data_IF_859277345078
#
_entry.id   IF_859277345078
#
_cell.length_a   1.000
_cell.length_b   1.000
_cell.length_c   1.000
_cell.angle_alpha   90.00
_cell.angle_beta   90.00
_cell.angle_gamma   90.00
#
_symmetry.space_group_name_H-M   'P 1'
#
loop_
_entity.id
_entity.type
_entity.pdbx_description
1 polymer ?
#
# COMPACT_ATOMS: atom_id res chain seq x y z
N UNK A 1 -4.34 0.31 -3.66
CA UNK A 1 -5.52 -0.43 -4.21
C UNK A 1 -5.32 -1.60 -3.05
N UNK A 2 -6.96 -2.25 -2.88
CA UNK A 2 -6.88 -3.14 -1.67
C UNK A 2 -6.96 -2.48 -0.08
N UNK A 3 -8.07 -1.79 0.18
CA UNK A 3 -8.55 -0.86 1.41
C UNK A 3 -8.79 -1.99 2.17
N UNK A 4 -8.27 -3.58 2.73
CA UNK A 4 -8.41 -4.10 3.42
C UNK A 4 -7.60 -4.03 4.75
N UNK A 5 -6.81 -4.81 5.56
CA UNK A 5 -6.30 -4.76 6.78
C UNK A 5 -4.63 -3.83 6.39
N UNK A 6 -4.10 -4.37 5.64
CA UNK A 6 -2.56 -3.48 5.50
C UNK A 6 -3.09 -2.37 4.97
N UNK A 7 -3.67 -2.55 3.47
CA UNK A 7 -3.74 -1.27 2.95
C UNK A 7 -4.63 -0.19 3.95
N UNK A 8 -5.30 -0.85 3.86
CA UNK A 8 -6.57 0.07 5.16
C UNK A 8 -5.80 1.02 5.98
N UNK A 9 -4.77 0.43 7.28
CA UNK A 9 -3.94 0.87 7.82
C UNK A 9 -2.81 1.55 7.39
N UNK A 10 -1.81 1.04 6.60
CA UNK A 10 -1.02 1.93 5.76
C UNK A 10 -1.59 2.98 5.28
N UNK A 11 -2.42 3.46 4.57
CA UNK A 11 -3.16 4.73 3.91
C UNK A 11 -3.90 5.18 4.77
N UNK A 12 -4.56 4.78 6.02
CA UNK A 12 -5.20 5.64 6.75
C UNK A 12 -4.19 6.73 7.84
N UNK A 13 -3.22 5.76 8.09
CA UNK A 13 -1.98 6.20 8.83
C UNK A 13 -0.86 7.49 8.26
N UNK A 14 -1.14 7.06 6.63
CA UNK A 14 0.02 7.91 5.86
C UNK A 14 -1.38 9.30 5.75
N UNK A 15 -2.56 9.16 5.47
CA UNK A 15 -3.36 9.87 5.57
C UNK A 15 -3.35 10.83 6.57
N UNK A 16 -3.54 10.33 8.07
CA UNK A 16 -2.94 11.25 9.30
C UNK A 16 -2.04 11.98 8.91
N UNK A 17 -0.85 11.56 8.90
CA UNK A 17 0.46 12.05 8.72
C UNK A 17 0.00 12.93 7.19
N UNK A 18 -0.61 13.33 6.78
CA UNK A 18 -1.07 14.68 5.83
C UNK A 18 -1.02 14.21 4.01
N UNK A 19 -0.48 12.73 4.00
CA UNK A 19 -0.58 12.52 2.61
C UNK A 19 -1.88 12.95 1.65
N UNK A 20 -1.97 13.16 1.09
CA UNK A 20 -3.35 12.99 0.04
C UNK A 20 -3.12 11.33 -0.50
N UNK A 21 -3.92 10.43 0.54
CA UNK A 21 -4.14 9.18 -0.12
C UNK A 21 -5.51 9.10 -0.63
N UNK A 22 -5.54 7.90 -1.16
CA UNK A 22 -6.96 7.65 -2.18
C UNK A 22 -6.44 5.98 -1.64
N UNK A 23 -8.04 5.58 -1.11
CA UNK A 23 -8.22 4.26 -1.04
C UNK A 23 -9.26 3.92 -1.58
N UNK A 24 -8.60 2.84 -2.90
CA UNK A 24 -9.42 2.22 -3.51
C UNK A 24 -10.19 0.67 -3.42
N UNK A 25 -11.25 0.52 -3.38
CA UNK A 25 -11.46 -1.12 -3.16
C UNK A 25 -12.62 -1.36 -3.77
N UNK A 26 -13.37 -2.97 -3.96
CA UNK A 26 -14.24 -3.77 -4.13
C UNK A 26 -15.30 -3.64 -3.55
N UNK A 27 -14.70 -3.01 -1.73
CA UNK A 27 -15.97 -3.78 -1.09
C UNK A 27 -16.82 -2.76 -0.63
N UNK A 28 -18.27 -2.38 -1.53
CA UNK A 28 -18.86 -1.07 -1.59
C UNK A 28 -19.48 -0.94 -0.56
N UNK A 29 -19.47 -1.25 0.98
CA UNK A 29 -19.61 -0.82 2.32
C UNK A 29 -18.71 -0.33 2.80
N UNK A 30 -17.90 -0.89 2.76
CA UNK A 30 -15.99 -0.22 3.58
C UNK A 30 -16.36 1.02 2.32
N UNK A 31 -16.12 1.13 1.54
CA UNK A 31 -15.88 2.45 0.58
C UNK A 31 -16.61 3.78 1.14
N UNK A 32 -18.29 3.63 0.52
CA UNK A 32 -18.97 3.94 1.42
C UNK A 32 -19.47 4.36 3.24
N UNK A 33 -18.59 3.61 3.85
CA UNK A 33 -18.70 3.71 5.27
C UNK A 33 -16.88 4.95 5.52
N UNK A 34 -16.29 4.56 4.90
CA UNK A 34 -14.69 5.77 4.71
C UNK A 34 -15.36 6.92 4.37
N UNK A 35 -16.65 6.91 3.24
CA UNK A 35 -16.33 8.08 2.37
C UNK A 35 -17.36 9.13 3.29
N UNK A 36 -18.08 8.93 4.42
CA UNK A 36 -19.24 9.31 4.77
C UNK A 36 -19.14 9.57 6.18
N UNK A 37 -17.60 8.75 6.78
CA UNK A 37 -17.37 8.53 8.86
C UNK A 37 -15.64 8.49 8.57
N UNK A 38 -15.19 8.51 7.88
CA UNK A 38 -13.49 8.45 7.77
C UNK A 38 -13.30 7.08 7.90
N UNK A 39 -11.98 6.30 8.13
CA UNK A 39 -11.45 5.31 8.50
C UNK A 39 -11.08 5.12 9.80
N UNK A 40 -11.28 4.53 10.53
CA UNK A 40 -11.14 3.84 11.81
C UNK A 40 -9.65 3.35 12.16
N UNK A 41 -8.59 3.55 12.24
CA UNK A 41 -7.16 2.84 12.45
C UNK A 41 -7.38 2.47 13.95
N UNK A 42 -7.44 1.39 14.68
CA UNK A 42 -7.22 0.48 15.81
C UNK A 42 -5.95 0.74 15.94
N UNK A 43 -4.87 1.10 16.46
CA UNK A 43 -3.75 0.00 17.43
C UNK A 43 -3.40 0.00 18.71
N UNK A 44 -2.49 -0.84 18.97
CA UNK A 44 -2.21 -1.49 20.35
C UNK A 44 -2.65 -0.12 21.48
N UNK A 45 -1.79 1.16 21.05
CA UNK A 45 -1.67 2.22 21.70
C UNK A 45 -2.78 2.97 21.38
N UNK A 46 -3.27 3.55 20.35
CA UNK A 46 -4.72 3.98 20.14
C UNK A 46 -5.19 4.57 18.85
N UNK A 47 -6.35 4.92 19.25
CA UNK A 47 -6.99 4.75 18.02
C UNK A 47 -7.05 6.27 17.42
N UNK A 48 -7.06 6.11 15.74
CA UNK A 48 -6.88 6.93 14.74
C UNK A 48 -8.43 7.15 14.28
N UNK A 49 -8.76 8.54 13.64
CA UNK A 49 -10.15 8.99 12.92
C UNK A 49 -9.24 9.43 12.13
N UNK A 50 -8.90 8.65 10.60
CA UNK A 50 -8.64 9.42 9.70
C UNK A 50 -9.20 9.85 8.63
N UNK A 51 -9.19 10.33 7.69
CA UNK A 51 -9.81 10.90 6.31
C UNK A 51 -9.54 10.48 5.27
N UNK A 52 -8.98 9.86 4.75
CA UNK A 52 -8.78 9.42 3.25
C UNK A 52 -9.92 9.53 2.09
N UNK A 53 -9.19 10.00 1.12
CA UNK A 53 -10.32 9.69 -0.23
C UNK A 53 -10.48 8.18 -0.05
N UNK A 54 -11.64 8.22 -0.31
CA UNK A 54 -11.99 6.47 -0.87
C UNK A 54 -13.18 6.12 -2.02
N UNK A 55 -12.29 5.12 -2.92
CA UNK A 55 -13.07 5.25 -4.25
C UNK A 55 -13.89 3.39 -4.41
N UNK A 56 -14.38 3.35 -4.76
CA UNK A 56 -14.88 1.77 -5.54
C UNK A 56 -14.33 1.61 -7.19
N UNK A 57 -14.07 0.87 -7.62
CA UNK A 57 -13.11 0.35 -8.67
C UNK A 57 -13.68 0.83 -9.93
N UNK A 58 -15.42 1.01 -9.84
CA UNK A 58 -16.02 1.79 -10.73
C UNK A 58 -16.18 2.86 -10.83
N UNK A 59 -15.66 4.07 -9.62
CA UNK A 59 -15.30 5.63 -9.52
C UNK A 59 -13.79 5.53 -10.15
N UNK A 60 -13.07 4.96 -10.26
CA UNK A 60 -11.92 5.22 -10.91
C UNK A 60 -12.21 6.05 -12.05
N UNK A 61 -12.63 5.48 -13.37
CA UNK A 61 -13.69 5.79 -14.35
C UNK A 61 -13.46 8.02 -14.48
N UNK A 62 -13.47 8.16 -13.26
CA UNK A 62 -14.13 9.71 -13.01
C UNK A 62 -13.14 10.36 -12.48
N UNK A 63 -11.99 9.93 -11.88
CA UNK A 63 -10.93 10.34 -11.43
C UNK A 63 -9.93 11.14 -13.33
N UNK A 64 -9.23 12.32 -12.94
CA UNK A 64 -9.04 13.17 -13.99
C UNK A 64 -7.33 13.52 -13.46
N UNK A 65 -7.11 12.89 -12.79
CA UNK A 65 -5.54 12.87 -11.68
C UNK A 65 -4.76 11.81 -11.97
N UNK A 66 -3.34 11.72 -11.96
CA UNK A 66 -2.53 10.74 -12.21
C UNK A 66 -1.99 10.53 -10.58
N UNK A 67 -2.11 9.35 -10.13
CA UNK A 67 -0.94 8.75 -8.62
C UNK A 67 0.23 8.73 -9.01
N UNK A 68 0.87 9.75 -7.75
CA UNK A 68 2.36 9.50 -8.05
C UNK A 68 3.21 7.71 -7.38
N UNK A 69 2.16 7.13 -6.83
CA UNK A 69 2.71 5.87 -6.11
C UNK A 69 1.28 5.31 -6.32
N UNK A 70 1.54 3.90 -6.47
CA UNK A 70 0.20 2.81 -6.27
C UNK A 70 1.09 1.89 -5.59
N UNK A 71 0.06 1.65 -4.51
CA UNK A 71 0.71 0.41 -3.47
C UNK A 71 -0.77 -0.73 -3.54
N UNK A 72 0.29 -2.33 -4.31
CA UNK A 72 -0.74 -3.11 -4.16
C UNK A 72 -1.38 -3.75 -2.91
N UNK A 73 -1.91 -3.83 -2.27
CA UNK A 73 -2.39 -4.39 -1.16
C UNK A 73 -3.48 -5.57 -1.18
N UNK A 74 -3.85 -5.94 -2.48
CA UNK A 74 -5.10 -6.73 -3.12
C UNK A 74 -4.50 -8.22 -1.60
N UNK A 75 -5.55 -9.04 -2.23
CA UNK A 75 -4.33 -10.76 -2.12
C UNK A 75 -3.72 -11.54 -2.82
N UNK A 76 -2.86 -11.92 -3.10
CA UNK A 76 -1.85 -12.28 -4.33
C UNK A 76 -2.60 -12.80 -5.47
N UNK A 77 -3.61 -13.54 -5.34
CA UNK A 77 -4.44 -13.72 -6.42
C UNK A 77 -4.98 -12.76 -7.66
N UNK A 78 -5.26 -11.65 -6.89
CA UNK A 78 -5.49 -10.16 -7.22
C UNK A 78 -4.16 -9.43 -8.11
N UNK A 79 -3.59 -9.95 -7.31
CA UNK A 79 -2.30 -9.18 -7.78
C UNK A 79 -2.08 -8.21 -9.62
N UNK A 80 -2.58 -9.22 -10.42
CA UNK A 80 -2.35 -8.87 -11.79
C UNK A 80 -3.24 -7.82 -12.54
N UNK A 81 -4.42 -8.25 -11.63
CA UNK A 81 -5.48 -7.37 -12.39
C UNK A 81 -5.38 -5.70 -11.65
N UNK A 82 -4.92 -6.02 -10.35
CA UNK A 82 -4.89 -4.89 -9.59
C UNK A 82 -3.81 -3.71 -9.82
N UNK A 83 -3.02 -4.39 -10.62
CA UNK A 83 -1.94 -3.67 -11.12
C UNK A 83 -2.16 -3.41 -12.31
N UNK A 84 -2.39 -4.21 -13.37
CA UNK A 84 -3.02 -3.61 -14.49
C UNK A 84 -4.01 -2.46 -14.65
N UNK A 85 -4.97 -2.44 -13.65
CA UNK A 85 -5.78 -1.38 -13.10
C UNK A 85 -4.83 -0.36 -13.11
N UNK A 86 -4.59 -0.02 -12.41
CA UNK A 86 -3.51 0.95 -11.73
C UNK A 86 -2.52 1.51 -12.35
N UNK A 87 -1.97 0.54 -13.47
CA UNK A 87 -1.32 1.11 -14.56
C UNK A 87 -1.97 2.18 -15.56
N UNK A 88 -3.44 2.15 -15.28
CA UNK A 88 -3.71 3.56 -16.16
C UNK A 88 -3.82 4.75 -15.38
N UNK A 89 -4.06 4.54 -14.18
CA UNK A 89 -4.17 5.63 -13.17
C UNK A 89 -2.49 6.09 -12.60
N UNK A 90 -1.67 5.37 -12.85
CA UNK A 90 -0.64 5.72 -12.33
C UNK A 90 0.45 6.45 -13.39
N UNK A 91 1.25 7.79 -12.57
CA UNK A 91 1.98 8.63 -13.58
C UNK A 91 2.83 7.99 -14.45
N UNK A 92 2.56 7.42 -15.74
CA UNK A 92 3.42 7.01 -16.70
C UNK A 92 4.89 7.78 -16.73
N UNK A 93 5.31 8.53 -16.36
CA UNK A 93 6.65 9.02 -16.68
C UNK A 93 7.34 8.95 -15.19
N UNK A 94 6.45 9.31 -14.38
CA UNK A 94 7.26 9.65 -12.59
C UNK A 94 6.79 8.32 -11.60
N UNK A 95 5.27 7.86 -11.85
CA UNK A 95 5.11 7.01 -10.59
C UNK A 95 5.66 5.43 -10.84
N UNK A 96 5.28 4.87 -9.97
CA UNK A 96 6.34 3.98 -9.38
C UNK A 96 4.86 2.90 -8.73
N UNK A 97 4.93 1.58 -8.61
CA UNK A 97 4.24 0.68 -7.89
C UNK A 97 5.10 -0.02 -6.49
N UNK A 98 4.41 -0.46 -5.77
CA UNK A 98 4.52 -0.96 -4.62
C UNK A 98 3.81 -1.98 -4.16
N UNK A 99 4.61 -3.58 -4.22
CA UNK A 99 4.34 -4.78 -3.43
C UNK A 99 3.80 -4.75 -1.89
N UNK A 100 2.94 -4.53 -1.75
CA UNK A 100 2.28 -4.26 -0.19
C UNK A 100 1.40 -6.00 -0.33
N UNK A 101 1.97 -7.14 -0.64
CA UNK A 101 1.63 -8.32 -0.43
C UNK A 101 2.68 -9.39 0.26
N UNK A 102 1.58 -10.60 0.83
CA UNK A 102 2.51 -11.25 1.59
C UNK A 102 2.77 -12.40 0.32
N UNK A 103 4.02 -13.10 0.07
CA UNK A 103 4.51 -14.08 -0.57
C UNK A 103 5.18 -13.83 -1.84
N UNK A 104 5.84 -14.10 -3.23
CA UNK A 104 6.55 -13.95 -4.37
C UNK A 104 5.64 -13.23 -5.14
N UNK A 105 5.22 -12.17 -5.10
CA UNK A 105 4.36 -11.19 -5.97
C UNK A 105 5.01 -10.19 -6.92
N UNK A 106 6.45 -9.54 -6.30
CA UNK A 106 6.74 -8.63 -7.39
C UNK A 106 7.32 -8.83 -8.49
N UNK A 107 7.50 -10.23 -8.82
CA UNK A 107 8.16 -10.62 -10.00
C UNK A 107 6.61 -10.40 -11.17
N UNK A 108 5.16 -10.83 -10.76
CA UNK A 108 3.93 -10.66 -11.83
C UNK A 108 3.75 -9.16 -11.89
N UNK A 109 4.05 -8.46 -10.45
CA UNK A 109 3.92 -6.67 -10.79
C UNK A 109 4.54 -6.10 -11.68
N UNK A 110 5.86 -6.33 -11.24
CA UNK A 110 7.38 -6.40 -12.74
C UNK A 110 7.26 -6.53 -14.15
N UNK A 111 6.51 -7.84 -14.05
CA UNK A 111 6.24 -8.47 -15.28
C UNK A 111 5.33 -6.96 -16.46
N UNK A 112 4.33 -6.72 -15.52
CA UNK A 112 3.24 -5.75 -15.90
C UNK A 112 3.76 -4.00 -16.50
N UNK A 113 4.49 -3.61 -15.24
CA UNK A 113 4.85 -2.08 -15.23
C UNK A 113 6.04 -1.90 -15.88
N UNK A 114 6.60 -3.01 -15.09
CA UNK A 114 8.53 -3.04 -15.58
C UNK A 114 9.36 -2.83 -14.39
N UNK A 115 10.20 -3.65 -14.57
CA UNK A 115 11.45 -3.25 -13.26
C UNK A 115 11.64 -2.08 -12.80
N UNK A 116 11.52 -1.33 -13.45
CA UNK A 116 11.95 0.57 -13.20
C UNK A 116 11.25 1.47 -12.56
N UNK A 117 9.61 0.95 -13.10
CA UNK A 117 8.41 1.09 -11.87
C UNK A 117 8.07 0.67 -10.63
N UNK A 118 8.77 -0.99 -10.59
CA UNK A 118 8.42 -1.64 -9.38
C UNK A 118 9.18 -1.77 -8.28
N UNK A 119 8.62 -1.44 -7.21
CA UNK A 119 9.37 -1.58 -5.71
C UNK A 119 8.77 -2.80 -5.48
N UNK A 120 9.62 -2.95 -4.10
CA UNK A 120 9.59 -4.38 -3.61
C UNK A 120 9.48 -3.74 -1.97
N UNK A 121 8.38 -4.52 -1.08
CA UNK A 121 8.29 -4.30 0.15
C UNK A 121 7.82 -5.56 0.82
N UNK A 122 8.98 -6.15 1.76
CA UNK A 122 8.42 -6.94 2.98
C UNK A 122 7.55 -6.49 4.32
N UNK A 123 6.90 -6.73 4.34
CA UNK A 123 5.65 -6.15 5.51
C UNK A 123 5.93 -6.93 6.51
N UNK A 124 6.61 -6.34 7.66
CA UNK A 124 6.02 -7.22 9.19
C UNK A 124 5.20 -6.80 9.89
N UNK A 125 4.05 -5.83 9.82
CA UNK A 125 2.86 -5.14 10.44
C UNK A 125 1.82 -6.47 10.47
N UNK A 126 0.98 -6.44 10.91
CA UNK A 126 0.21 -7.51 11.02
C UNK A 126 -1.07 -6.93 11.14
N UNK A 127 -2.21 -6.97 10.64
CA UNK A 127 -3.72 -6.17 10.09
C UNK A 127 -4.71 -6.76 9.84
N UNK A 128 -6.08 -6.42 10.37
CA UNK A 128 -7.36 -7.30 10.05
C UNK A 128 -8.45 -5.85 9.82
N UNK A 129 -8.99 -6.52 8.87
CA UNK A 129 -10.47 -5.58 8.72
C UNK A 129 -11.63 -6.44 8.41
N UNK A 130 -12.22 -6.59 9.38
CA UNK A 130 -13.48 -6.76 10.27
C UNK A 130 -15.13 -6.67 9.46
N UNK A 131 -15.17 -5.05 10.01
CA UNK A 131 -16.19 -4.41 9.13
C UNK A 131 -15.82 -3.42 8.85
N UNK A 132 -17.04 -2.72 7.83
CA UNK A 132 -16.88 -1.47 6.87
C UNK A 132 -16.33 -0.16 7.70
N UNK A 133 -15.74 0.30 7.65
CA UNK A 133 -14.83 1.88 7.28
C UNK A 133 -13.91 1.50 9.00
N UNK A 134 -13.57 0.23 9.49
CA UNK A 134 -12.88 -0.53 10.60
C UNK A 134 -11.43 -1.18 10.16
N UNK A 135 -10.55 -0.79 10.41
CA UNK A 135 -9.41 -1.39 10.07
C UNK A 135 -8.54 -1.58 11.78
N UNK A 136 -7.22 -2.51 11.92
CA UNK A 136 -6.72 -2.91 13.28
C UNK A 136 -5.91 -3.43 12.64
N UNK A 137 -4.58 -2.87 13.45
CA UNK A 137 -3.31 -3.04 13.42
C UNK A 137 -3.17 -4.36 14.98
N UNK A 138 -2.91 -5.35 14.54
CA UNK A 138 -2.62 -6.65 15.75
C UNK A 138 -1.52 -6.82 16.11
N UNK A 139 -0.70 -6.20 15.47
CA UNK A 139 1.04 -6.55 15.58
C UNK A 139 1.37 -5.23 16.94
N UNK A 140 2.28 -5.45 17.42
CA UNK A 140 3.34 -4.50 18.27
C UNK A 140 4.59 -4.28 17.68
N UNK A 141 5.75 -4.80 16.58
CA UNK A 141 6.64 -4.70 16.00
C UNK A 141 6.89 -3.35 15.58
N UNK A 142 7.91 -3.02 15.98
CA UNK A 142 8.65 -1.29 15.61
C UNK A 142 9.37 -1.66 14.31
N UNK A 143 9.75 -2.46 13.19
CA UNK A 143 9.99 -2.99 12.20
C UNK A 143 8.85 -2.98 11.41
N UNK A 144 8.33 -2.51 10.89
CA UNK A 144 7.11 -2.76 9.82
C UNK A 144 7.14 -2.86 8.45
N UNK A 145 8.17 -2.48 7.92
CA UNK A 145 9.01 -2.70 6.55
C UNK A 145 10.10 -2.69 5.87
N UNK A 146 10.88 -3.30 5.06
CA UNK A 146 11.84 -3.79 4.59
C UNK A 146 11.62 -3.19 3.14
N UNK A 147 11.76 -2.77 2.40
CA UNK A 147 11.88 -1.93 1.24
C UNK A 147 12.82 -1.74 0.27
N UNK A 148 13.04 -1.67 -1.23
CA UNK A 148 13.91 -2.28 -1.74
C UNK A 148 13.71 -1.89 -3.40
N UNK A 149 14.23 -1.65 -3.83
CA UNK A 149 14.64 -1.69 -5.46
C UNK A 149 14.62 -3.33 -6.15
N UNK A 150 14.26 -3.37 -7.30
CA UNK A 150 14.13 -4.89 -8.15
C UNK A 150 15.83 -5.31 -8.57
N UNK A 151 16.78 -4.18 -8.65
CA UNK A 151 18.04 -4.45 -8.83
C UNK A 151 18.74 -4.09 -7.40
N UNK A 152 18.25 -3.81 -6.64
CA UNK A 152 19.03 -3.83 -5.80
C UNK A 152 19.60 -2.60 -5.09
N UNK A 153 19.53 -1.56 -6.23
CA UNK A 153 20.26 0.24 -6.14
C UNK A 153 19.68 0.53 -4.85
N UNK A 154 20.07 1.86 -4.14
CA UNK A 154 19.44 2.86 -3.39
C UNK A 154 19.12 3.97 -4.54
N UNK A 155 18.15 4.24 -5.17
CA UNK A 155 17.61 5.34 -5.47
C UNK A 155 16.94 6.47 -4.81
N UNK A 156 16.92 7.59 -5.41
CA UNK A 156 16.11 8.23 -4.51
C UNK A 156 14.74 8.17 -3.94
N UNK A 157 13.75 8.02 -4.82
CA UNK A 157 12.49 7.36 -4.66
C UNK A 157 11.96 6.49 -4.06
N UNK A 158 13.25 5.30 -3.88
CA UNK A 158 13.17 4.49 -2.53
C UNK A 158 13.54 4.85 -1.20
N UNK A 159 14.88 6.10 -1.35
CA UNK A 159 14.69 6.82 -0.04
C UNK A 159 13.26 7.59 0.65
N UNK A 160 12.54 8.32 -0.47
CA UNK A 160 11.54 9.13 -0.68
C UNK A 160 10.46 8.03 0.04
N UNK A 161 9.99 7.00 -0.36
CA UNK A 161 9.32 5.57 -0.14
C UNK A 161 9.77 5.30 1.93
N UNK A 162 11.03 5.31 2.01
CA UNK A 162 11.24 4.96 3.61
C UNK A 162 10.72 6.09 4.28
N UNK A 163 10.62 6.93 3.90
CA UNK A 163 10.61 8.49 4.92
C UNK A 163 9.08 8.07 4.99
N UNK A 164 8.11 8.28 3.74
CA UNK A 164 6.71 7.92 3.77
C UNK A 164 6.46 7.27 4.71
N UNK A 165 6.67 5.83 4.64
CA UNK A 165 6.16 4.26 5.57
C UNK A 165 6.84 4.59 6.82
N UNK A 166 7.80 5.30 7.24
CA UNK A 166 8.68 5.54 8.33
C UNK A 166 6.83 6.26 9.37
N UNK A 167 6.16 6.72 8.97
CA UNK A 167 4.96 7.64 9.45
C UNK A 167 4.03 6.75 9.88
N UNK A 168 4.18 5.11 9.15
CA UNK A 168 3.45 4.49 9.92
C UNK A 168 3.99 3.58 10.69
N UNK A 169 5.19 2.65 10.49
CA UNK A 169 6.50 1.76 11.08
C UNK A 169 8.01 2.01 10.99
N UNK A 170 8.54 1.55 12.06
CA UNK A 170 9.88 1.69 11.16
C UNK A 170 10.39 1.13 10.10
N UNK A 171 11.05 1.69 9.02
CA UNK A 171 11.35 0.85 7.68
C UNK A 171 12.85 1.56 7.45
N UNK A 172 13.23 -0.01 7.02
CA UNK A 172 14.40 -0.22 6.12
C UNK A 172 14.45 -0.57 5.24
N UNK A 173 15.63 -0.01 4.01
CA UNK A 173 15.63 -0.28 2.92
C UNK A 173 17.48 -1.56 3.15
N UNK A 174 16.47 -2.15 2.34
CA UNK A 174 17.56 -3.19 2.05
C UNK A 174 17.77 -3.42 0.59
N UNK A 175 19.23 -4.16 0.02
CA UNK A 175 20.05 -4.22 -0.87
C UNK A 175 19.61 -5.59 -1.89
N UNK A 176 18.67 -6.69 -1.31
CA UNK A 176 18.56 -7.56 -1.21
C UNK A 176 17.22 -7.95 -1.37
N UNK A 177 16.59 -7.65 -2.16
CA UNK A 177 15.18 -7.69 -2.35
C UNK A 177 14.54 -9.57 -2.03
N UNK A 178 15.25 -9.80 -3.06
CA UNK A 178 14.85 -11.32 -2.77
C UNK A 178 14.95 -12.25 -1.70
N UNK A 179 16.26 -12.28 -1.02
CA UNK A 179 17.18 -12.29 0.36
C UNK A 179 15.94 -12.33 1.34
N UNK A 180 15.18 -10.90 1.64
CA UNK A 180 14.20 -10.45 2.23
C UNK A 180 13.15 -11.17 2.63
N UNK A 181 12.69 -11.35 0.81
CA UNK A 181 11.24 -12.17 1.03
C UNK A 181 11.62 -13.64 1.31
N UNK A 182 12.48 -14.33 1.13
CA UNK A 182 12.78 -15.98 1.14
C UNK A 182 13.24 -15.65 2.42
N UNK A 183 13.65 -15.10 3.88
CA UNK A 183 13.72 -14.72 4.71
C UNK A 183 12.29 -15.12 5.48
N UNK A 184 11.87 -14.73 5.13
CA UNK A 184 9.90 -14.10 5.64
C UNK A 184 9.29 -15.63 5.24
N UNK A 185 9.30 -16.19 4.24
CA UNK A 185 8.96 -17.39 3.67
C UNK A 185 8.71 -18.62 4.37
#
# INVERSE_FOLDING_TARGET
IGAGGIGGVVGGLLSNSGYDVTLIDQWHEHVVAIKNNGLKVETQEKTYNTYPKSLSISELQNISIFFDASFIAVKSYDTEWATQLMKIYTNPKTGYFVDFQNGINDHRMASIVGKDKSLGSVITIGAACYEPGKVIRTDNYHLGFKVAEQDGSISDRLKDLKNILSNVAETEISSDLWGEIWSKL
#
